data_IF_346547168531
#
_entry.id   IF_346547168531
#
_cell.length_a   1.000
_cell.length_b   1.000
_cell.length_c   1.000
_cell.angle_alpha   90.00
_cell.angle_beta   90.00
_cell.angle_gamma   90.00
#
_symmetry.space_group_name_H-M   'P 1'
#
loop_
_entity.id
_entity.type
_entity.pdbx_description
1 polymer ?
#
# COMPACT_ATOMS: atom_id res chain seq x y z
N UNK A 1 14.39 -18.12 -8.11
CA UNK A 1 13.30 -18.63 -9.10
C UNK A 1 13.71 -17.87 -10.10
N UNK A 2 13.46 -17.09 -10.02
CA UNK A 2 13.25 -15.80 -11.02
C UNK A 2 14.37 -15.51 -11.86
N UNK A 3 16.04 -16.17 -11.07
CA UNK A 3 17.35 -15.72 -11.49
C UNK A 3 17.63 -17.20 -12.64
N UNK A 4 16.71 -18.31 -12.08
CA UNK A 4 16.93 -19.85 -13.07
C UNK A 4 16.44 -19.62 -14.11
N UNK A 5 15.14 -18.65 -14.24
CA UNK A 5 14.47 -18.37 -15.65
C UNK A 5 14.91 -17.16 -16.17
N UNK A 6 15.87 -16.19 -15.65
CA UNK A 6 16.02 -15.53 -16.62
C UNK A 6 14.93 -14.40 -16.58
N UNK A 7 14.47 -13.88 -15.90
CA UNK A 7 13.27 -13.20 -15.46
C UNK A 7 13.65 -12.16 -14.80
N UNK A 8 13.96 -10.98 -15.25
CA UNK A 8 13.66 -9.43 -14.85
C UNK A 8 12.52 -8.79 -13.78
N UNK A 9 12.86 -8.48 -12.60
CA UNK A 9 11.87 -7.97 -11.72
C UNK A 9 12.53 -6.80 -11.22
N UNK A 10 11.90 -6.04 -10.35
CA UNK A 10 11.79 -4.93 -9.60
C UNK A 10 10.33 -5.67 -7.81
N UNK A 11 11.72 -5.05 -7.28
CA UNK A 11 10.82 -5.11 -5.68
C UNK A 11 10.41 -3.52 -5.34
N UNK A 12 9.00 -3.74 -5.37
CA UNK A 12 8.36 -2.12 -4.65
C UNK A 12 8.27 -2.46 -2.73
N UNK A 13 8.54 -1.38 -2.26
CA UNK A 13 8.74 -1.38 -0.86
C UNK A 13 8.28 -0.04 -0.56
N UNK A 14 7.75 -0.50 0.94
CA UNK A 14 6.96 1.05 1.51
C UNK A 14 8.02 1.18 2.80
N UNK A 15 7.46 2.65 2.47
CA UNK A 15 8.93 3.34 3.91
C UNK A 15 8.50 2.88 5.40
N UNK A 16 7.49 2.54 5.90
CA UNK A 16 7.09 2.92 6.96
C UNK A 16 7.46 1.67 8.19
N UNK A 17 7.34 0.15 7.58
CA UNK A 17 7.88 -0.57 7.73
C UNK A 17 9.39 -0.91 8.09
N UNK A 18 10.32 -0.25 7.03
CA UNK A 18 11.76 -0.01 7.19
C UNK A 18 11.94 0.74 8.10
N UNK A 19 11.42 2.14 7.99
CA UNK A 19 12.07 3.23 9.02
C UNK A 19 11.70 3.05 10.45
N UNK A 20 10.31 2.65 10.73
CA UNK A 20 9.71 2.68 11.72
C UNK A 20 9.27 1.26 12.53
N UNK A 21 9.76 0.04 11.58
CA UNK A 21 9.63 -0.65 12.61
C UNK A 21 7.76 -1.06 12.70
N UNK A 22 7.07 -0.20 11.66
CA UNK A 22 5.65 -0.42 12.24
C UNK A 22 5.14 -0.81 11.33
N UNK A 23 4.23 -1.89 11.17
CA UNK A 23 3.55 -2.33 9.87
C UNK A 23 2.13 -1.57 9.04
N UNK A 24 1.91 -1.48 7.91
CA UNK A 24 1.04 -1.20 7.24
C UNK A 24 -0.33 -1.50 7.66
N UNK A 25 -1.37 -0.02 7.34
CA UNK A 25 -2.59 -0.58 8.17
C UNK A 25 -3.48 -1.97 7.15
N UNK A 26 -2.84 -1.88 5.76
CA UNK A 26 -3.76 -2.76 5.06
C UNK A 26 -3.15 -4.49 5.43
N UNK A 27 -1.93 -4.64 5.86
CA UNK A 27 -1.35 -6.06 6.76
C UNK A 27 -1.93 -6.21 8.06
N UNK A 28 -2.11 -4.81 8.58
CA UNK A 28 -2.84 -5.18 10.37
C UNK A 28 -4.37 -5.58 10.09
N UNK A 29 -5.16 -4.53 9.00
CA UNK A 29 -6.38 -5.22 8.69
C UNK A 29 -6.52 -6.86 8.26
N UNK A 30 -5.73 -7.31 7.56
CA UNK A 30 -5.50 -8.72 6.96
C UNK A 30 -5.32 -9.60 7.92
N UNK A 31 -4.43 -9.16 9.20
CA UNK A 31 -4.13 -10.32 10.01
C UNK A 31 -5.20 -10.08 11.38
N UNK A 32 -5.92 -8.99 11.32
CA UNK A 32 -6.90 -8.74 12.17
C UNK A 32 -8.42 -10.01 11.88
N UNK A 33 -8.24 -9.79 10.49
CA UNK A 33 -9.17 -10.75 10.10
C UNK A 33 -9.17 -12.34 9.97
N UNK A 34 -7.23 -12.13 10.18
CA UNK A 34 -7.31 -13.98 10.54
C UNK A 34 -7.86 -14.30 12.07
N UNK A 35 -7.53 -13.64 12.80
CA UNK A 35 -8.13 -13.70 14.18
C UNK A 35 -9.55 -13.47 14.74
N UNK A 36 -10.12 -12.28 14.17
CA UNK A 36 -11.45 -11.85 14.33
C UNK A 36 -12.49 -12.51 13.78
N UNK A 37 -13.83 -13.00 13.45
CA UNK A 37 -14.62 -12.82 12.53
C UNK A 37 -15.28 -12.01 11.84
N UNK A 38 -15.80 -12.09 10.83
CA UNK A 38 -16.01 -10.33 10.60
C UNK A 38 -17.25 -9.52 11.02
N UNK A 39 -18.03 -10.61 12.54
CA UNK A 39 -19.31 -9.64 12.98
C UNK A 39 -18.39 -8.76 14.32
N UNK A 40 -17.37 -9.58 14.92
CA UNK A 40 -16.36 -9.27 15.85
C UNK A 40 -15.54 -8.07 15.54
N UNK A 41 -14.83 -8.44 14.60
CA UNK A 41 -14.11 -6.91 13.91
C UNK A 41 -15.00 -5.87 13.76
N UNK A 42 -16.39 -5.98 12.85
CA UNK A 42 -16.85 -4.63 12.95
C UNK A 42 -17.20 -4.39 14.10
N UNK A 43 -17.87 -4.83 14.82
CA UNK A 43 -18.46 -4.60 16.46
C UNK A 43 -16.88 -3.80 16.96
N UNK A 44 -15.63 -4.47 16.98
CA UNK A 44 -14.93 -3.58 17.68
C UNK A 44 -14.26 -2.51 16.95
N UNK A 45 -14.53 -2.54 15.90
CA UNK A 45 -14.46 -1.12 14.82
C UNK A 45 -15.17 -0.04 15.10
N UNK A 46 -16.56 -0.31 15.59
CA UNK A 46 -17.32 1.09 16.36
C UNK A 46 -17.09 0.94 17.30
N UNK A 47 -16.78 -0.22 18.50
CA UNK A 47 -16.64 0.65 19.33
C UNK A 47 -15.57 1.68 19.62
N UNK A 48 -14.52 0.87 18.88
CA UNK A 48 -13.70 2.08 18.10
C UNK A 48 -13.18 3.51 18.22
N UNK A 49 -14.13 3.21 17.22
CA UNK A 49 -14.62 4.94 16.26
C UNK A 49 -15.11 5.40 17.37
N UNK A 50 -16.21 4.92 18.08
CA UNK A 50 -16.71 5.63 18.74
C UNK A 50 -15.77 6.35 20.54
N UNK A 51 -15.26 5.56 20.84
CA UNK A 51 -14.07 5.97 21.55
C UNK A 51 -13.29 7.01 21.44
N UNK A 52 -12.74 6.93 20.00
CA UNK A 52 -11.98 8.24 19.51
C UNK A 52 -12.97 9.58 18.89
N UNK A 53 -14.45 9.15 18.88
CA UNK A 53 -15.13 10.25 18.46
C UNK A 53 -14.93 10.61 17.12
N UNK A 54 -14.85 9.51 16.14
CA UNK A 54 -14.37 9.57 14.93
C UNK A 54 -16.15 9.25 14.31
N UNK A 55 -16.29 10.40 13.55
CA UNK A 55 -17.51 9.82 12.83
C UNK A 55 -17.49 8.38 11.65
N UNK A 56 -18.70 7.19 11.80
CA UNK A 56 -18.68 5.98 10.65
C UNK A 56 -19.64 7.11 9.55
N UNK A 57 -19.03 7.18 8.42
CA UNK A 57 -19.52 7.31 7.49
C UNK A 57 -20.70 6.15 6.86
N UNK A 58 -21.37 6.19 6.09
CA UNK A 58 -22.11 5.34 5.31
C UNK A 58 -21.19 4.84 4.42
N UNK A 59 -21.32 3.70 3.91
CA UNK A 59 -19.85 2.81 2.62
C UNK A 59 -21.07 2.31 1.96
N UNK A 60 -20.75 2.77 0.69
CA UNK A 60 -21.85 1.77 -0.76
C UNK A 60 -21.08 1.01 -0.67
N UNK A 61 -22.52 -0.12 -0.54
CA UNK A 61 -21.60 -1.84 -1.23
C UNK A 61 -21.44 -2.00 -1.85
N UNK A 62 -21.64 -1.00 -3.22
CA UNK A 62 -21.35 -0.90 -4.50
C UNK A 62 -19.88 -0.64 -4.65
N UNK A 63 -19.41 0.59 -4.26
CA UNK A 63 -18.20 1.08 -4.56
C UNK A 63 -17.37 0.26 -3.91
N UNK A 64 -17.37 -0.20 -2.82
CA UNK A 64 -16.70 -1.23 -1.70
C UNK A 64 -16.53 -2.33 -2.66
N UNK A 65 -17.86 -3.40 -3.00
CA UNK A 65 -17.36 -4.36 -4.04
C UNK A 65 -16.97 -4.46 -5.06
N UNK A 66 -17.12 -2.87 -6.14
CA UNK A 66 -16.32 -2.78 -7.00
C UNK A 66 -14.94 -2.63 -7.05
N UNK A 67 -14.02 -1.92 -5.74
CA UNK A 67 -12.82 -2.27 -5.14
C UNK A 67 -12.34 -3.32 -5.15
N UNK A 68 -13.08 -3.92 -3.82
CA UNK A 68 -12.19 -5.45 -3.66
C UNK A 68 -13.35 -6.68 -4.07
N UNK A 69 -12.98 -6.69 -5.18
CA UNK A 69 -13.54 -7.53 -5.83
C UNK A 69 -13.89 -9.16 -5.74
N UNK A 70 -12.68 -9.36 -5.11
CA UNK A 70 -12.08 -10.74 -4.42
C UNK A 70 -12.81 -11.14 -2.85
N UNK A 71 -13.27 -10.20 -2.22
CA UNK A 71 -13.95 -9.81 -0.94
C UNK A 71 -15.74 -10.18 -1.05
N UNK A 72 -15.73 -10.67 0.18
CA UNK A 72 -17.75 -10.32 0.47
C UNK A 72 -17.80 -9.29 0.98
N UNK A 73 -19.18 -8.80 1.11
CA UNK A 73 -19.68 -7.65 1.52
C UNK A 73 -19.59 -7.24 2.44
N UNK A 74 -19.43 -7.39 3.72
CA UNK A 74 -19.12 -7.48 5.20
C UNK A 74 -17.38 -6.86 5.50
N UNK A 75 -16.56 -7.39 4.56
CA UNK A 75 -15.43 -7.58 4.31
C UNK A 75 -14.64 -6.33 3.69
N UNK A 76 -15.26 -6.02 1.94
CA UNK A 76 -15.43 -5.16 1.22
C UNK A 76 -15.71 -3.68 1.89
N UNK A 77 -17.01 -3.56 2.91
CA UNK A 77 -17.58 -2.23 3.29
C UNK A 77 -16.15 -2.17 4.40
N UNK A 78 -15.73 -2.51 5.15
CA UNK A 78 -14.68 -2.72 6.24
C UNK A 78 -13.41 -2.14 6.02
N UNK A 79 -13.03 -2.74 4.97
CA UNK A 79 -11.10 -2.39 4.05
C UNK A 79 -12.22 -1.36 3.33
N UNK A 80 -12.76 -0.99 3.05
CA UNK A 80 -13.05 0.45 2.43
C UNK A 80 -13.48 1.48 2.82
N UNK A 81 -14.23 1.20 3.99
CA UNK A 81 -14.51 2.51 5.40
C UNK A 81 -13.47 2.92 5.93
N UNK A 82 -11.85 1.88 6.01
CA UNK A 82 -10.83 1.95 6.64
C UNK A 82 -9.92 2.66 5.67
N UNK A 83 -10.11 2.50 4.44
CA UNK A 83 -8.74 2.40 3.64
C UNK A 83 -8.99 3.67 2.40
N UNK A 84 -10.19 3.84 2.04
CA UNK A 84 -10.48 4.60 1.20
C UNK A 84 -11.60 5.81 1.99
N UNK A 85 -12.42 5.66 2.92
CA UNK A 85 -13.51 6.94 3.27
C UNK A 85 -12.98 7.96 4.51
N UNK A 86 -12.23 7.13 5.39
CA UNK A 86 -11.80 7.81 7.16
C UNK A 86 -10.27 8.51 6.22
N UNK A 87 -10.04 9.53 6.79
CA UNK A 87 -9.24 10.28 6.90
C UNK A 87 -7.53 9.64 7.31
N UNK A 88 -6.64 9.18 6.58
CA UNK A 88 -5.41 8.45 6.42
C UNK A 88 -5.61 8.23 7.69
N UNK A 89 -5.16 9.53 8.98
CA UNK A 89 -4.76 9.07 9.89
C UNK A 89 -5.51 9.01 11.26
N UNK A 90 -6.98 8.93 10.90
CA UNK A 90 -8.10 8.07 11.84
C UNK A 90 -8.56 7.07 11.10
N UNK A 91 -8.08 6.57 9.75
CA UNK A 91 -8.41 5.12 9.51
C UNK A 91 -6.95 4.28 9.84
N UNK A 92 -5.33 5.41 10.25
CA UNK A 92 -4.37 4.56 10.89
C UNK A 92 -4.47 4.53 12.19
N UNK A 93 -5.12 5.44 12.82
CA UNK A 93 -5.61 5.32 14.56
C UNK A 93 -6.36 4.09 15.23
N UNK A 94 -6.98 3.93 14.29
CA UNK A 94 -8.13 2.92 15.01
C UNK A 94 -7.84 1.48 14.26
N UNK A 95 -7.17 1.24 13.18
CA UNK A 95 -6.62 0.12 12.99
C UNK A 95 -5.38 -0.20 13.98
N UNK A 96 -4.29 1.06 13.82
CA UNK A 96 -3.46 0.32 15.07
C UNK A 96 -3.93 0.05 16.69
N UNK A 97 -4.63 1.13 17.09
CA UNK A 97 -5.74 0.44 18.31
C UNK A 97 -6.34 -0.86 18.24
N UNK A 98 -6.90 -1.31 17.21
CA UNK A 98 -7.38 -2.79 16.82
C UNK A 98 -6.05 -4.08 17.32
N UNK A 99 -5.20 -3.10 16.11
CA UNK A 99 -4.00 -4.53 16.23
C UNK A 99 -3.58 -3.98 17.39
N UNK A 100 -2.91 -3.53 18.05
CA UNK A 100 -2.58 -3.72 19.15
C UNK A 100 -3.08 -4.70 20.34
N UNK A 101 -4.16 -4.12 20.27
CA UNK A 101 -5.29 -5.47 21.36
C UNK A 101 -5.24 -6.50 20.98
N UNK A 102 -5.32 -6.82 19.79
CA UNK A 102 -5.39 -8.21 19.30
C UNK A 102 -3.71 -8.95 19.03
N UNK A 103 -2.55 -8.42 18.48
CA UNK A 103 -1.51 -8.75 17.92
C UNK A 103 -0.30 -7.64 18.71
N UNK A 104 0.22 -7.74 20.11
CA UNK A 104 0.30 -6.78 20.88
C UNK A 104 2.15 -6.80 20.65
N UNK A 105 2.44 -7.73 19.62
CA UNK A 105 4.33 -7.89 19.24
C UNK A 105 3.89 -7.73 17.53
N UNK A 106 3.64 -6.14 17.85
CA UNK A 106 4.17 -5.71 16.53
C UNK A 106 5.29 -5.55 15.64
N UNK A 107 6.89 -5.47 16.54
CA UNK A 107 8.13 -5.45 16.11
C UNK A 107 8.34 -6.72 15.45
N UNK A 108 7.68 -8.21 16.17
CA UNK A 108 8.03 -9.54 15.89
C UNK A 108 7.03 -9.92 14.43
N UNK A 109 5.56 -9.20 14.23
CA UNK A 109 4.84 -8.99 13.03
C UNK A 109 5.82 -8.57 11.87
N UNK A 110 6.31 -7.24 12.16
CA UNK A 110 7.30 -6.99 11.08
C UNK A 110 8.81 -7.76 10.67
N UNK A 111 9.01 -7.95 11.82
CA UNK A 111 10.19 -8.88 11.45
C UNK A 111 9.77 -10.14 10.38
N UNK A 112 8.79 -10.95 10.74
CA UNK A 112 8.01 -11.62 10.04
C UNK A 112 7.63 -11.64 8.68
N UNK A 113 6.97 -10.38 8.19
CA UNK A 113 6.25 -9.81 7.37
C UNK A 113 7.19 -8.96 6.38
N UNK A 114 7.97 -8.40 6.60
CA UNK A 114 8.62 -7.64 5.71
C UNK A 114 10.24 -7.41 5.22
N UNK A 115 10.68 -7.04 4.27
CA UNK A 115 11.91 -7.11 4.27
C UNK A 115 12.69 -6.14 5.01
N UNK A 116 13.91 -6.69 5.45
CA UNK A 116 14.50 -5.52 6.78
C UNK A 116 15.14 -4.70 5.30
N UNK A 117 16.22 -3.93 5.75
CA UNK A 117 16.98 -2.83 5.24
C UNK A 117 18.00 -3.67 4.63
N UNK A 118 19.21 -4.19 5.57
CA UNK A 118 20.05 -5.07 4.51
C UNK A 118 19.64 -5.83 3.90
N UNK A 119 18.28 -6.59 3.35
CA UNK A 119 18.12 -7.44 2.41
C UNK A 119 17.70 -6.66 1.28
N UNK A 120 16.48 -5.32 1.59
CA UNK A 120 16.56 -4.26 0.55
C UNK A 120 17.88 -3.75 -0.26
N UNK A 121 18.85 -3.29 0.40
CA UNK A 121 20.05 -3.18 0.40
C UNK A 121 20.86 -4.11 -0.62
N UNK A 122 20.79 -5.50 -0.21
CA UNK A 122 21.42 -6.69 -0.69
C UNK A 122 20.68 -6.55 -2.38
N UNK A 123 19.70 -6.67 -2.39
CA UNK A 123 18.78 -6.90 -3.44
C UNK A 123 19.10 -5.74 -4.60
N UNK A 124 19.52 -4.47 -4.22
CA UNK A 124 19.55 -3.15 -5.05
C UNK A 124 20.83 -3.70 -5.24
N UNK A 125 22.03 -4.07 -4.80
CA UNK A 125 23.43 -4.58 -5.10
C UNK A 125 23.58 -5.27 -5.86
N UNK A 126 22.46 -6.09 -5.76
CA UNK A 126 22.47 -7.81 -6.88
C UNK A 126 21.94 -7.18 -7.79
N UNK A 127 20.74 -6.48 -8.06
CA UNK A 127 19.98 -6.52 -9.35
C UNK A 127 19.57 -5.41 -9.93
N UNK A 128 19.66 -4.15 -8.96
CA UNK A 128 18.90 -2.79 -9.56
C UNK A 128 17.56 -2.69 -9.43
N UNK A 129 17.20 -3.71 -8.38
CA UNK A 129 15.67 -3.80 -8.35
C UNK A 129 14.58 -3.23 -7.60
N UNK A 130 15.02 -2.25 -6.57
CA UNK A 130 14.30 -1.59 -5.45
C UNK A 130 13.66 -0.27 -6.06
N UNK A 131 12.14 -0.52 -6.02
CA UNK A 131 11.06 0.42 -6.22
C UNK A 131 10.59 1.03 -4.90
N UNK A 132 9.78 2.07 -5.29
CA UNK A 132 8.98 2.36 -4.26
C UNK A 132 7.74 1.91 -4.22
N UNK A 133 6.76 2.01 -3.00
CA UNK A 133 5.08 1.69 -2.92
C UNK A 133 4.65 2.25 -1.45
N UNK A 134 4.90 4.06 -1.83
CA UNK A 134 4.85 5.09 -0.71
C UNK A 134 5.50 4.97 0.39
N UNK A 135 5.37 5.93 1.56
CA UNK A 135 5.88 5.94 2.65
C UNK A 135 4.77 4.94 3.76
N UNK A 136 3.60 5.43 3.80
CA UNK A 136 2.03 5.03 4.60
C UNK A 136 1.95 4.01 3.97
N UNK A 137 1.96 3.50 2.37
CA UNK A 137 0.49 2.64 1.78
C UNK A 137 -0.80 3.49 1.35
N UNK A 138 -0.89 5.12 1.84
CA UNK A 138 -1.97 5.43 1.56
C UNK A 138 -2.49 5.56 -0.04
N UNK A 139 -3.50 5.59 -0.28
CA UNK A 139 -4.15 5.85 -1.78
C UNK A 139 -3.61 7.52 -2.11
N UNK A 140 -2.65 7.64 -3.14
CA UNK A 140 -1.98 9.03 -2.83
C UNK A 140 -3.18 10.05 -3.64
N UNK A 141 -4.02 9.46 -4.43
CA UNK A 141 -5.12 10.56 -5.05
C UNK A 141 -5.79 10.89 -3.65
N UNK A 142 -6.07 10.29 -2.71
CA UNK A 142 -6.93 10.65 -1.50
C UNK A 142 -6.20 11.59 -0.44
N UNK A 143 -4.72 11.60 -0.53
CA UNK A 143 -3.82 12.48 0.53
C UNK A 143 -4.10 14.08 -0.70
N UNK A 144 -3.54 14.98 0.54
CA UNK A 144 -3.49 16.49 0.59
C UNK A 144 -2.16 16.65 -0.30
N UNK A 145 -1.93 18.00 -1.06
CA UNK A 145 -0.71 18.40 -1.67
C UNK A 145 0.59 18.32 -0.54
N UNK A 146 0.47 18.24 0.84
CA UNK A 146 1.46 18.38 1.57
C UNK A 146 1.83 17.22 1.99
N UNK A 147 0.60 16.27 2.51
CA UNK A 147 0.60 14.94 2.77
C UNK A 147 1.54 14.02 1.34
N UNK A 148 1.02 13.97 0.08
CA UNK A 148 1.72 13.43 -0.87
C UNK A 148 2.89 13.59 -1.08
N UNK A 149 3.27 15.26 -1.01
CA UNK A 149 5.07 15.94 -1.05
C UNK A 149 6.01 14.92 -0.07
N UNK A 150 5.18 15.28 1.31
CA UNK A 150 5.74 14.57 2.55
C UNK A 150 6.08 12.75 1.58
N UNK A 151 4.62 11.82 1.92
CA UNK A 151 5.14 10.80 1.52
C UNK A 151 5.98 10.63 0.31
N UNK A 152 5.95 10.98 -0.42
CA UNK A 152 6.91 10.55 -1.75
C UNK A 152 8.66 11.23 -1.22
N UNK A 153 9.21 12.01 -0.70
CA UNK A 153 10.18 12.31 -0.64
C UNK A 153 10.76 11.50 0.76
N UNK A 154 9.63 11.10 1.82
CA UNK A 154 10.52 10.49 2.60
C UNK A 154 10.43 8.82 2.07
N UNK A 155 9.60 8.19 1.57
CA UNK A 155 10.16 7.11 1.10
C UNK A 155 11.18 7.41 0.28
N UNK A 156 11.45 8.54 -0.73
CA UNK A 156 12.53 8.11 -1.79
C UNK A 156 13.80 8.70 -1.06
N UNK A 157 14.13 9.27 0.06
CA UNK A 157 14.95 9.81 0.95
C UNK A 157 15.42 8.45 1.75
N UNK A 158 14.57 7.68 2.46
CA UNK A 158 14.95 6.54 2.67
C UNK A 158 15.52 5.49 1.87
N UNK A 159 14.88 5.46 0.92
CA UNK A 159 15.71 3.60 -0.13
C UNK A 159 16.52 4.72 -0.38
N UNK A 160 17.51 5.94 -0.71
CA UNK A 160 18.31 6.54 -1.22
C UNK A 160 19.57 6.29 0.11
N UNK A 161 19.10 6.28 1.46
CA UNK A 161 19.85 5.75 2.36
C UNK A 161 20.02 4.34 2.68
N UNK A 162 18.98 3.73 2.43
CA UNK A 162 19.76 2.12 2.30
C UNK A 162 20.29 1.75 0.86
N UNK A 163 19.59 2.34 -0.08
CA UNK A 163 20.62 1.64 -1.07
C UNK A 163 21.60 2.54 -1.83
N UNK A 164 21.51 3.45 -1.30
CA UNK A 164 22.99 4.82 -2.23
C UNK A 164 22.33 5.67 -3.36
N UNK A 165 21.14 5.42 -3.82
CA UNK A 165 20.53 6.10 -5.14
C UNK A 165 19.08 6.23 -4.67
N UNK A 166 18.89 7.07 -5.24
CA UNK A 166 16.87 7.73 -5.34
C UNK A 166 16.32 6.48 -6.12
N UNK A 167 15.19 5.71 -5.63
CA UNK A 167 14.38 4.62 -6.59
C UNK A 167 13.78 5.63 -8.13
N UNK A 168 14.10 5.34 -9.17
CA UNK A 168 13.52 5.42 -10.50
C UNK A 168 12.52 4.75 -10.54
N UNK A 169 11.54 3.97 -9.88
CA UNK A 169 10.55 2.93 -10.10
C UNK A 169 9.61 3.39 -8.60
N UNK A 170 8.06 3.70 -9.16
CA UNK A 170 7.11 3.54 -8.61
C UNK A 170 5.57 2.63 -8.10
N UNK A 171 5.44 2.19 -7.68
CA UNK A 171 3.91 1.54 -7.81
C UNK A 171 2.83 2.33 -6.61
N UNK A 172 1.98 2.56 -7.70
CA UNK A 172 1.25 3.20 -6.39
C UNK A 172 0.22 2.22 -6.04
N UNK A 173 -0.47 2.77 -4.59
CA UNK A 173 -0.97 1.74 -3.44
C UNK A 173 -2.48 1.69 -3.91
N UNK A 174 -3.02 0.39 -3.88
CA UNK A 174 -4.19 -0.19 -4.71
C UNK A 174 -4.02 0.30 -6.10
N UNK A 175 -3.83 0.93 -6.94
CA UNK A 175 -3.15 1.18 -8.35
C UNK A 175 -4.94 1.87 -9.08
N UNK A 176 -5.70 1.71 -8.61
CA UNK A 176 -7.28 1.75 -9.18
C UNK A 176 -7.55 3.42 -9.85
N UNK A 177 -7.76 3.55 -10.81
CA UNK A 177 -8.79 4.79 -10.97
C UNK A 177 -8.92 5.36 -9.97
N UNK A 178 -9.42 5.23 -8.92
CA UNK A 178 -9.64 6.05 -7.95
C UNK A 178 -8.55 6.58 -6.61
N UNK A 179 -7.45 5.97 -6.84
CA UNK A 179 -6.46 5.84 -5.93
C UNK A 179 -5.37 6.80 -6.86
N UNK A 180 -5.19 6.79 -8.15
CA UNK A 180 -4.40 7.33 -8.79
C UNK A 180 -4.46 8.41 -9.49
N UNK A 181 -4.04 9.59 -9.56
CA UNK A 181 -4.52 10.74 -10.38
C UNK A 181 -3.41 11.69 -10.98
N UNK A 182 -3.61 12.60 -12.29
CA UNK A 182 -2.44 13.02 -12.67
C UNK A 182 -1.44 13.78 -11.63
N UNK A 183 -2.35 14.06 -10.69
CA UNK A 183 -1.40 15.09 -10.15
C UNK A 183 -0.46 14.45 -9.24
N UNK A 184 -0.93 13.21 -8.71
CA UNK A 184 0.20 12.17 -8.06
C UNK A 184 1.39 11.62 -9.07
N UNK A 185 1.14 11.71 -10.43
CA UNK A 185 2.22 11.16 -11.54
C UNK A 185 2.77 12.78 -11.72
N UNK A 186 2.32 13.68 -11.63
CA UNK A 186 3.08 14.75 -11.69
C UNK A 186 4.24 15.26 -10.42
N UNK A 187 3.95 14.89 -9.74
CA UNK A 187 4.72 14.85 -8.32
C UNK A 187 5.55 13.46 -8.27
N UNK A 188 5.53 12.46 -8.41
CA UNK A 188 6.20 11.65 -8.62
C UNK A 188 7.53 12.07 -9.84
N UNK A 189 6.97 12.22 -10.85
CA UNK A 189 8.34 13.12 -11.70
C UNK A 189 8.96 14.13 -11.41
N UNK A 190 8.24 14.91 -10.68
CA UNK A 190 9.23 16.00 -9.73
C UNK A 190 9.60 15.79 -8.84
N UNK A 191 9.55 14.50 -8.42
CA UNK A 191 10.58 13.90 -6.97
C UNK A 191 11.38 12.67 -7.56
N UNK A 192 11.80 12.85 -9.15
CA UNK A 192 12.87 12.18 -9.46
C UNK A 192 12.43 10.34 -10.27
N UNK A 193 11.37 10.47 -9.77
CA UNK A 193 10.83 8.92 -10.44
C UNK A 193 10.52 9.06 -12.53
N UNK A 194 10.68 8.02 -12.80
CA UNK A 194 10.69 8.01 -14.02
C UNK A 194 9.54 6.60 -14.78
N UNK A 195 9.40 5.94 -14.13
CA UNK A 195 8.45 5.05 -14.33
C UNK A 195 7.50 4.65 -13.42
N UNK A 196 6.16 4.43 -13.05
CA UNK A 196 5.27 4.03 -12.42
C UNK A 196 3.84 3.20 -12.92
N UNK A 197 4.09 2.42 -12.09
CA UNK A 197 3.13 1.02 -12.27
C UNK A 197 1.23 0.73 -10.82
N UNK A 198 0.26 1.59 -12.06
CA UNK A 198 -0.89 0.92 -11.43
C UNK A 198 -1.13 0.15 -11.55
N UNK A 199 -2.62 -0.70 -11.15
CA UNK A 199 -3.48 -1.64 -11.11
C UNK A 199 -4.62 -2.23 -12.74
N UNK A 200 -4.38 -0.83 -13.08
CA UNK A 200 -4.75 -1.13 -14.68
C UNK A 200 -4.34 -2.32 -14.99
N UNK A 201 -5.93 -3.14 -15.88
CA UNK A 201 -5.83 -4.57 -15.86
C UNK A 201 -5.85 -4.11 -17.78
N UNK A 202 -4.58 -3.62 -18.20
CA UNK A 202 -4.73 -3.27 -19.73
C UNK A 202 -2.92 -3.93 -20.21
N UNK A 203 -2.66 -3.88 -21.16
CA UNK A 203 -1.65 -3.68 -22.25
C UNK A 203 -1.01 -2.56 -22.55
N UNK A 204 -0.20 -2.29 -22.22
CA UNK A 204 0.85 -1.10 -22.35
C UNK A 204 1.10 -0.72 -24.20
N UNK A 205 0.36 -0.08 -24.45
CA UNK A 205 0.15 0.09 -26.37
C UNK A 205 1.63 1.37 -26.49
N UNK A 206 1.42 2.00 -25.27
CA UNK A 206 2.20 2.89 -26.09
C UNK A 206 2.91 3.76 -24.30
N UNK A 207 4.07 4.39 -24.33
CA UNK A 207 5.35 4.86 -23.49
C UNK A 207 5.27 6.31 -22.51
N UNK A 208 4.32 6.49 -23.67
CA UNK A 208 4.15 7.93 -23.37
C UNK A 208 3.92 8.59 -21.91
N UNK A 209 3.29 7.81 -21.36
CA UNK A 209 2.64 7.75 -19.70
C UNK A 209 3.42 6.88 -18.80
N UNK A 210 4.68 7.13 -18.88
CA UNK A 210 5.50 6.37 -18.18
C UNK A 210 5.06 5.84 -16.50
N UNK A 211 4.69 7.01 -16.00
CA UNK A 211 4.22 7.41 -14.71
C UNK A 211 3.20 6.45 -14.42
N UNK A 212 2.29 5.51 -15.59
CA UNK A 212 0.72 5.61 -15.60
C UNK A 212 0.65 4.04 -15.91
N UNK A 213 1.95 3.55 -15.96
CA UNK A 213 1.58 2.00 -16.73
C UNK A 213 0.81 0.77 -16.12
N UNK A 214 -0.32 0.16 -16.73
CA UNK A 214 -1.13 -0.59 -16.42
C UNK A 214 -0.31 -2.16 -16.42
N UNK A 215 -0.85 -3.03 -15.28
CA UNK A 215 0.19 -4.39 -14.91
C UNK A 215 -1.40 -5.26 -15.01
N UNK A 216 -0.67 -6.66 -15.23
CA UNK A 216 -1.36 -7.82 -15.80
C UNK A 216 -1.24 -8.08 -14.14
N UNK A 217 -2.46 -8.89 -13.30
CA UNK A 217 -2.20 -9.28 -12.23
C UNK A 217 -2.08 -11.09 -12.39
N UNK A 218 -1.48 -11.64 -11.35
CA UNK A 218 -1.49 -12.92 -11.33
C UNK A 218 -2.51 -14.17 -11.47
N UNK A 219 -3.66 -12.93 -10.58
CA UNK A 219 -4.37 -13.95 -10.82
C UNK A 219 -5.78 -14.01 -11.76
N UNK A 220 -5.20 -13.52 -12.78
CA UNK A 220 -6.30 -13.83 -13.97
C UNK A 220 -5.46 -14.22 -14.98
N UNK A 221 -4.18 -14.31 -14.76
CA UNK A 221 -3.11 -15.06 -15.63
C UNK A 221 -3.63 -16.61 -15.60
N UNK A 222 -3.42 -17.21 -16.83
CA UNK A 222 -4.23 -19.26 -16.43
C UNK A 222 -2.92 -19.64 -15.75
N UNK A 223 -3.55 -20.69 -15.12
CA UNK A 223 -2.66 -21.16 -13.85
C UNK A 223 -1.94 -22.27 -14.95
N UNK A 224 -0.56 -22.88 -14.79
CA UNK A 224 0.41 -23.59 -15.46
C UNK A 224 0.16 -24.54 -15.17
#
# INVERSE_FOLDING_TARGET
MLERIGAPAIFFVSGRPLAERRALSVHKIHALRERLDDAAFAARLDDTLAAARIARPAVSAEEALAHYRYDGEAVARVKFLLNMVLAPQDGDAVVDRLFEEEIPDEAGFVDDLYMTADQVAELERAHAAIGAHSYGHHPLALLDDEALDRDLEKVAALLREITGTRPLAFSYPYGTPQTVDERAARRLKATGYEVGFTSERAANTTLEEPLLLARMDTNDLPVA
#
